data_IF_692504889507
#
_entry.id   IF_692504889507
#
_cell.length_a   1.000
_cell.length_b   1.000
_cell.length_c   1.000
_cell.angle_alpha   90.00
_cell.angle_beta   90.00
_cell.angle_gamma   90.00
#
_symmetry.space_group_name_H-M   'P 1'
#
loop_
_entity.id
_entity.type
_entity.pdbx_description
1 polymer ?
#
# COMPACT_ATOMS: atom_id res chain seq x y z
N UNK A 1 16.09 9.51 36.70
CA UNK A 1 15.37 8.59 37.42
C UNK A 1 13.74 8.54 36.59
N UNK A 2 13.16 10.02 36.86
CA UNK A 2 12.04 10.54 36.12
C UNK A 2 11.50 10.13 35.24
N UNK A 3 12.49 10.43 33.81
CA UNK A 3 12.52 10.62 32.68
C UNK A 3 12.71 8.60 32.19
N UNK A 4 13.99 8.34 32.91
CA UNK A 4 13.82 6.92 32.45
C UNK A 4 12.45 5.76 33.04
N UNK A 5 11.84 6.45 33.40
CA UNK A 5 10.63 5.73 33.92
C UNK A 5 9.60 6.08 33.18
N UNK A 6 9.42 7.15 32.67
CA UNK A 6 8.41 7.56 31.29
C UNK A 6 9.04 6.61 29.90
N UNK A 7 10.55 6.65 29.64
CA UNK A 7 10.86 6.06 28.47
C UNK A 7 10.61 4.21 28.68
N UNK A 8 10.77 3.76 29.53
CA UNK A 8 9.91 2.26 30.10
C UNK A 8 9.02 1.99 29.67
N UNK A 9 8.23 2.88 30.34
CA UNK A 9 6.76 2.80 30.42
C UNK A 9 6.40 3.07 28.78
N UNK A 10 6.59 3.94 27.85
CA UNK A 10 5.68 4.35 26.51
C UNK A 10 6.48 2.49 25.88
N UNK A 11 7.86 2.17 26.21
CA UNK A 11 8.08 0.96 25.26
C UNK A 11 7.53 -0.16 26.06
N UNK A 12 6.74 -0.61 27.31
CA UNK A 12 5.78 -1.73 27.51
C UNK A 12 4.34 -1.07 27.09
N UNK A 13 4.12 0.04 26.35
CA UNK A 13 3.06 0.57 26.21
C UNK A 13 2.83 0.05 24.87
N UNK A 14 3.92 -0.01 24.16
CA UNK A 14 4.17 -0.27 22.81
C UNK A 14 4.26 -1.97 22.55
N UNK A 15 4.85 -2.59 23.63
CA UNK A 15 5.32 -3.97 23.44
C UNK A 15 3.58 -4.61 23.52
N UNK A 16 2.81 -3.92 24.60
CA UNK A 16 1.15 -4.39 24.81
C UNK A 16 0.28 -4.04 23.29
N UNK A 17 0.67 -2.44 23.26
CA UNK A 17 -0.09 -2.53 21.69
C UNK A 17 -0.20 -3.24 20.53
N UNK A 18 0.93 -3.72 20.40
CA UNK A 18 1.81 -4.28 18.84
C UNK A 18 1.21 -5.81 19.14
N UNK A 19 1.42 -6.19 20.41
CA UNK A 19 0.39 -7.68 20.61
C UNK A 19 -0.36 -7.55 20.48
N UNK A 20 -1.41 -6.38 20.68
CA UNK A 20 -2.91 -6.39 20.31
C UNK A 20 -3.44 -6.79 19.39
N UNK A 21 -2.55 -5.42 18.71
CA UNK A 21 -2.98 -4.85 16.84
C UNK A 21 -2.59 -6.67 16.26
N UNK A 22 -1.76 -7.12 16.63
CA UNK A 22 -1.19 -8.44 15.85
C UNK A 22 -2.30 -9.67 16.10
N UNK A 23 -3.09 -9.84 17.30
CA UNK A 23 -4.39 -10.57 17.79
C UNK A 23 -5.20 -9.84 16.67
N UNK A 24 -5.87 -8.77 16.97
CA UNK A 24 -6.84 -8.23 16.35
C UNK A 24 -6.77 -8.44 14.56
N UNK A 25 -5.83 -8.59 14.13
CA UNK A 25 -5.50 -8.28 12.95
C UNK A 25 -5.52 -9.95 12.46
N UNK A 26 -5.36 -10.99 13.21
CA UNK A 26 -5.40 -12.28 12.63
C UNK A 26 -6.61 -13.17 13.32
N UNK A 27 -7.43 -12.03 14.25
CA UNK A 27 -9.00 -13.13 14.42
C UNK A 27 -9.69 -12.51 14.37
N UNK A 28 -9.57 -10.67 14.17
CA UNK A 28 -10.97 -10.14 14.10
C UNK A 28 -11.37 -9.57 12.78
N UNK A 29 -12.49 -10.37 12.53
CA UNK A 29 -13.15 -9.26 11.21
C UNK A 29 -13.78 -10.74 10.39
N UNK A 30 -14.61 -10.48 9.79
CA UNK A 30 -15.47 -11.73 8.26
C UNK A 30 -14.76 -11.97 7.34
N UNK A 31 -14.01 -10.82 7.08
CA UNK A 31 -13.13 -10.82 5.70
C UNK A 31 -11.45 -11.18 6.09
N UNK A 32 -10.54 -11.91 5.65
CA UNK A 32 -9.29 -11.81 6.40
C UNK A 32 -8.31 -11.58 4.74
N UNK A 33 -8.22 -10.42 4.29
CA UNK A 33 -7.87 -10.17 3.09
C UNK A 33 -6.00 -10.03 3.91
N UNK A 34 -5.55 -10.67 2.61
CA UNK A 34 -3.80 -10.75 2.04
C UNK A 34 -3.19 -9.85 3.08
N UNK A 35 -3.37 -8.49 3.04
CA UNK A 35 -3.14 -7.34 3.56
C UNK A 35 -2.97 -7.10 5.06
N UNK A 36 -4.16 -7.35 5.64
CA UNK A 36 -4.19 -7.99 7.16
C UNK A 36 -3.06 -8.81 7.96
N UNK A 37 -3.64 -9.96 7.41
CA UNK A 37 -2.52 -10.83 7.24
C UNK A 37 -1.29 -10.44 7.70
N UNK A 38 -0.52 -10.03 6.24
CA UNK A 38 0.46 -9.20 6.38
C UNK A 38 1.53 -7.96 7.43
N UNK A 39 -0.07 -7.48 7.43
CA UNK A 39 -0.36 -6.41 8.37
C UNK A 39 0.20 -6.91 9.87
N UNK A 40 -0.80 -8.18 10.15
CA UNK A 40 -0.34 -9.07 11.55
C UNK A 40 1.23 -9.37 11.77
N UNK A 41 1.95 -9.85 10.86
CA UNK A 41 3.18 -10.59 10.80
C UNK A 41 3.96 -9.04 11.20
N UNK A 42 3.66 -7.86 10.44
CA UNK A 42 4.98 -6.91 10.54
C UNK A 42 4.57 -6.27 11.99
N UNK A 43 3.39 -6.36 12.49
CA UNK A 43 3.12 -5.80 14.38
C UNK A 43 3.82 -7.12 14.85
N UNK A 44 3.57 -8.43 14.46
CA UNK A 44 4.33 -9.08 15.15
C UNK A 44 5.87 -9.61 15.13
N UNK A 45 6.33 -8.90 14.34
CA UNK A 45 7.93 -8.82 13.99
C UNK A 45 8.27 -7.21 14.85
N UNK A 46 7.52 -6.35 14.86
CA UNK A 46 7.76 -5.09 15.48
C UNK A 46 7.80 -5.24 17.08
N UNK A 47 6.90 -6.11 17.47
CA UNK A 47 6.66 -7.12 18.72
C UNK A 47 7.88 -7.43 18.89
N UNK A 48 8.50 -8.39 18.42
CA UNK A 48 9.82 -9.00 19.09
C UNK A 48 10.85 -8.06 19.16
N UNK A 49 10.73 -6.77 18.19
CA UNK A 49 11.92 -5.53 18.26
C UNK A 49 11.75 -5.07 19.84
N UNK A 50 10.68 -4.63 20.40
CA UNK A 50 10.13 -4.37 21.36
C UNK A 50 10.22 -4.97 22.31
N UNK A 51 10.50 -6.28 22.23
CA UNK A 51 10.14 -7.25 23.62
C UNK A 51 11.83 -6.89 23.90
N UNK A 52 13.10 -7.17 22.67
CA UNK A 52 14.30 -7.81 23.22
C UNK A 52 14.63 -6.02 23.85
N UNK A 53 13.91 -4.68 23.19
CA UNK A 53 14.36 -3.60 23.76
C UNK A 53 14.30 -3.32 25.15
N UNK A 54 13.03 -3.45 25.42
CA UNK A 54 12.52 -3.99 26.24
C UNK A 54 13.06 -4.21 27.69
N UNK A 55 13.43 -5.78 27.79
CA UNK A 55 14.42 -6.61 28.45
C UNK A 55 15.29 -5.81 28.60
N UNK A 56 16.27 -5.20 27.40
CA UNK A 56 17.50 -4.22 27.88
C UNK A 56 17.32 -3.62 28.74
N UNK A 57 16.10 -2.42 28.52
CA UNK A 57 16.20 -1.13 29.45
C UNK A 57 15.61 -1.65 30.90
N UNK A 58 14.62 -2.69 31.01
CA UNK A 58 14.72 -3.72 31.97
C UNK A 58 15.58 -3.82 32.97
N UNK A 59 17.01 -4.11 32.06
CA UNK A 59 18.50 -4.65 33.01
C UNK A 59 18.01 -6.01 33.11
N UNK A 60 16.74 -6.68 31.96
CA UNK A 60 17.08 -7.97 32.22
C UNK A 60 18.38 -8.51 30.93
N UNK A 61 19.45 -8.73 31.38
CA UNK A 61 20.34 -8.96 30.29
C UNK A 61 20.53 -10.45 29.81
N UNK A 62 19.89 -11.27 30.97
CA UNK A 62 19.56 -12.50 30.82
C UNK A 62 18.70 -13.15 29.43
N UNK A 63 18.09 -12.24 29.49
CA UNK A 63 16.70 -12.04 28.96
C UNK A 63 16.87 -11.68 27.34
N UNK A 64 17.69 -10.76 27.58
CA UNK A 64 18.18 -9.97 26.19
C UNK A 64 19.14 -10.73 25.38
N UNK A 65 19.89 -11.17 26.09
CA UNK A 65 21.29 -12.58 25.74
C UNK A 65 20.64 -13.05 25.12
N UNK A 66 19.64 -14.11 25.50
CA UNK A 66 18.40 -14.99 24.72
C UNK A 66 17.55 -14.80 23.12
N UNK A 67 17.76 -13.65 23.75
CA UNK A 67 16.47 -13.07 22.68
C UNK A 67 17.47 -12.08 21.49
N UNK A 68 18.80 -11.63 21.90
CA UNK A 68 19.60 -11.15 20.85
C UNK A 68 19.41 -11.68 19.56
N UNK A 69 19.92 -13.04 19.61
CA UNK A 69 19.20 -13.86 17.74
C UNK A 69 18.26 -13.24 16.93
N UNK A 70 16.83 -12.71 17.85
CA UNK A 70 15.99 -12.01 16.95
C UNK A 70 16.13 -10.50 17.04
N UNK A 71 17.19 -10.26 17.66
CA UNK A 71 16.73 -8.24 17.30
C UNK A 71 16.85 -7.62 15.64
N UNK A 72 18.25 -8.29 15.57
CA UNK A 72 18.71 -7.46 14.06
C UNK A 72 18.21 -8.32 13.06
N UNK A 73 17.46 -9.44 12.68
CA UNK A 73 16.91 -9.96 11.61
C UNK A 73 15.05 -9.64 11.68
N UNK A 74 15.16 -9.38 13.00
CA UNK A 74 13.89 -8.47 13.32
C UNK A 74 14.05 -7.23 12.45
N UNK A 75 14.60 -5.97 12.67
CA UNK A 75 15.18 -4.64 12.15
C UNK A 75 15.21 -5.07 10.66
N UNK A 76 16.20 -5.83 10.43
CA UNK A 76 15.78 -6.26 8.98
C UNK A 76 15.14 -6.53 8.25
N UNK A 77 13.87 -7.13 9.09
CA UNK A 77 12.22 -7.28 8.11
C UNK A 77 11.32 -6.25 8.02
N UNK A 78 11.50 -5.84 8.96
CA UNK A 78 10.71 -4.28 8.93
C UNK A 78 10.22 -4.30 7.21
N UNK A 79 11.43 -3.14 6.87
CA UNK A 79 11.45 -2.99 5.22
C UNK A 79 10.56 -3.46 4.15
N UNK A 80 11.15 -5.14 4.45
CA UNK A 80 10.46 -5.74 3.25
C UNK A 80 8.73 -6.26 3.50
N UNK A 81 8.37 -6.33 5.15
CA UNK A 81 7.22 -6.44 5.56
C UNK A 81 6.55 -5.42 5.64
N UNK A 82 7.17 -4.08 5.26
CA UNK A 82 6.37 -2.76 5.14
C UNK A 82 5.82 -2.90 3.29
N UNK A 83 6.97 -3.07 2.88
CA UNK A 83 6.62 -3.10 1.53
C UNK A 83 5.78 -4.01 0.81
N UNK A 84 5.71 -5.30 1.65
CA UNK A 84 4.65 -6.51 1.16
C UNK A 84 3.37 -6.12 1.85
N UNK A 85 2.96 -5.29 2.38
CA UNK A 85 1.80 -5.17 2.84
C UNK A 85 1.61 -3.94 2.08
N UNK A 86 2.40 -2.33 1.46
CA UNK A 86 2.01 -1.53 0.57
C UNK A 86 1.53 -2.27 -0.64
N UNK A 87 2.71 -3.23 -1.24
CA UNK A 87 1.90 -3.95 -2.35
C UNK A 87 0.73 -4.86 -2.43
N UNK A 88 0.60 -5.57 -1.53
CA UNK A 88 -1.06 -6.12 -1.07
C UNK A 88 -1.68 -4.92 -0.95
N UNK A 89 -2.02 -3.64 -0.82
CA UNK A 89 -2.73 -2.92 -0.69
C UNK A 89 -3.36 -2.25 -2.07
N UNK A 90 -2.24 -2.35 -2.73
CA UNK A 90 -1.73 -1.58 -4.33
C UNK A 90 -2.15 -2.48 -5.39
N UNK A 91 -1.81 -3.90 -5.07
CA UNK A 91 -1.81 -4.79 -6.75
C UNK A 91 -3.08 -5.66 -5.97
N UNK A 92 -4.13 -5.56 -7.19
CA UNK A 92 -5.14 -6.69 -6.98
C UNK A 92 -4.69 -7.73 -7.26
N UNK A 93 -4.05 -8.19 -8.28
CA UNK A 93 -3.88 -9.58 -8.44
C UNK A 93 -2.60 -10.27 -7.41
N UNK A 94 -2.53 -9.06 -6.14
CA UNK A 94 -1.55 -9.80 -5.65
C UNK A 94 -1.58 -11.38 -4.56
N UNK A 95 -0.57 -12.13 -4.82
CA UNK A 95 -0.53 -13.77 -4.33
C UNK A 95 0.53 -13.61 -3.75
N UNK A 96 0.95 -14.51 -2.16
CA UNK A 96 1.89 -14.69 -1.67
C UNK A 96 2.68 -16.03 -2.29
N UNK A 97 3.94 -15.93 -2.96
CA UNK A 97 4.66 -16.90 -3.53
C UNK A 97 6.16 -16.70 -3.14
N UNK A 98 6.75 -17.93 -3.24
CA UNK A 98 8.10 -17.89 -2.71
C UNK A 98 9.01 -16.82 -2.91
N UNK A 99 9.25 -15.96 -4.47
CA UNK A 99 9.80 -15.39 -4.52
C UNK A 99 9.98 -14.21 -3.83
N UNK A 100 8.98 -13.69 -2.77
CA UNK A 100 8.82 -12.55 -2.01
C UNK A 100 9.50 -12.97 -0.73
N UNK A 101 9.95 -14.54 -0.66
CA UNK A 101 10.55 -14.55 0.58
C UNK A 101 12.19 -14.30 0.71
N UNK A 102 12.95 -13.94 -0.81
CA UNK A 102 13.87 -13.28 -1.15
C UNK A 102 14.40 -12.16 -0.41
N UNK A 103 12.77 -11.44 -0.06
CA UNK A 103 13.04 -10.09 0.52
C UNK A 103 14.03 -9.88 1.74
N UNK A 104 13.30 -11.30 2.23
CA UNK A 104 13.94 -11.40 3.97
C UNK A 104 15.51 -12.34 4.14
N UNK A 105 16.22 -12.17 2.68
CA UNK A 105 16.97 -13.00 2.38
C UNK A 105 18.72 -12.09 3.45
N UNK A 106 18.28 -11.13 3.81
CA UNK A 106 19.39 -9.97 4.14
C UNK A 106 19.50 -10.64 5.82
N UNK A 107 17.82 -10.85 6.13
CA UNK A 107 17.84 -10.97 7.79
C UNK A 107 18.17 -12.52 7.63
N UNK A 108 18.30 -13.31 6.74
CA UNK A 108 18.72 -14.41 7.03
C UNK A 108 19.82 -14.75 6.87
N UNK A 109 20.78 -14.33 6.09
CA UNK A 109 22.04 -13.76 5.95
C UNK A 109 22.44 -13.83 7.44
N UNK A 110 22.30 -12.27 7.84
CA UNK A 110 22.81 -11.92 8.83
C UNK A 110 22.28 -12.91 10.21
N UNK A 111 21.05 -13.51 10.19
CA UNK A 111 20.90 -14.20 11.27
C UNK A 111 22.24 -15.85 11.48
N UNK A 112 21.90 -16.35 10.34
CA UNK A 112 23.40 -17.95 9.63
C UNK A 112 24.35 -17.44 10.22
N UNK A 113 25.22 -15.97 9.78
CA UNK A 113 26.39 -15.63 10.28
C UNK A 113 26.60 -15.19 12.03
N UNK A 114 25.62 -14.56 12.21
CA UNK A 114 26.10 -13.64 13.61
C UNK A 114 25.41 -14.76 14.63
N UNK A 115 24.46 -15.31 14.80
CA UNK A 115 24.06 -16.77 15.35
C UNK A 115 25.27 -17.35 16.06
N UNK A 116 26.03 -18.13 15.48
CA UNK A 116 27.24 -18.75 15.25
C UNK A 116 28.04 -18.21 16.07
N UNK A 117 28.84 -17.11 15.64
CA UNK A 117 29.70 -16.00 16.03
C UNK A 117 29.00 -15.61 17.52
N UNK A 118 27.95 -15.25 17.79
CA UNK A 118 27.67 -14.67 19.45
C UNK A 118 27.69 -15.63 20.49
N UNK A 119 27.49 -17.54 19.70
CA UNK A 119 26.79 -18.40 20.57
C UNK A 119 28.96 -18.51 20.92
N UNK A 120 29.90 -18.58 20.68
CA UNK A 120 31.33 -18.46 20.84
C UNK A 120 31.52 -17.43 21.90
N UNK A 121 30.32 -16.21 22.04
CA UNK A 121 30.82 -15.62 23.44
C UNK A 121 30.88 -16.13 24.99
N UNK A 122 31.57 -15.86 25.98
CA UNK A 122 31.27 -16.47 27.01
C UNK A 122 30.08 -15.37 27.69
N UNK A 123 28.88 -15.71 28.56
CA UNK A 123 28.54 -15.66 29.08
C UNK A 123 29.00 -13.77 29.77
N UNK A 124 29.55 -13.47 30.25
CA UNK A 124 30.26 -12.10 30.90
C UNK A 124 30.40 -11.60 29.31
N UNK A 125 30.96 -11.90 28.33
CA UNK A 125 31.10 -11.34 27.23
C UNK A 125 30.39 -10.81 26.22
N UNK A 126 28.90 -12.08 26.43
CA UNK A 126 27.88 -11.44 25.73
C UNK A 126 27.54 -10.28 26.71
N UNK A 127 27.46 -10.29 27.75
CA UNK A 127 27.00 -9.02 28.62
C UNK A 127 27.25 -8.06 28.39
N UNK A 128 28.56 -7.75 28.21
CA UNK A 128 29.25 -6.80 28.20
C UNK A 128 29.19 -6.11 26.66
N UNK A 129 29.23 -7.29 25.68
CA UNK A 129 28.61 -6.77 24.82
C UNK A 129 27.31 -6.18 24.43
N UNK A 130 26.32 -6.80 24.77
CA UNK A 130 25.34 -6.09 24.94
C UNK A 130 25.45 -4.57 25.93
N UNK A 131 26.02 -4.49 27.28
CA UNK A 131 25.52 -3.24 27.70
C UNK A 131 26.13 -2.03 26.77
N UNK A 132 27.63 -2.45 27.13
CA UNK A 132 28.55 -1.63 26.29
C UNK A 132 28.68 -1.02 25.01
N UNK A 133 27.90 -1.98 24.20
CA UNK A 133 28.31 -2.18 22.52
C UNK A 133 29.47 -1.90 22.54
N UNK A 134 29.99 -1.12 21.53
CA UNK A 134 31.27 -0.96 20.63
C UNK A 134 32.19 0.14 21.13
N UNK A 135 32.21 0.39 22.12
CA UNK A 135 32.97 1.28 22.49
C UNK A 135 34.56 1.02 23.39
N UNK A 136 34.79 -0.03 23.48
CA UNK A 136 36.01 -0.37 24.07
C UNK A 136 37.02 -1.52 23.83
N UNK A 137 38.03 -1.43 23.95
CA UNK A 137 39.68 -1.88 23.33
C UNK A 137 40.27 -3.37 23.60
N UNK A 138 38.66 -3.59 24.77
CA UNK A 138 40.04 -4.42 26.07
C UNK A 138 39.02 -5.81 25.48
N UNK A 139 38.07 -6.17 24.43
CA UNK A 139 37.40 -7.03 24.35
C UNK A 139 38.35 -8.11 23.10
N UNK A 140 38.04 -9.47 23.54
CA UNK A 140 38.86 -10.87 22.49
C UNK A 140 38.58 -10.07 20.97
N UNK A 141 38.88 -11.11 20.27
CA UNK A 141 39.01 -11.10 18.88
C UNK A 141 37.46 -11.57 18.49
N UNK A 142 36.98 -12.53 19.16
CA UNK A 142 35.57 -12.60 18.69
C UNK A 142 35.15 -11.72 19.17
N UNK A 143 34.49 -10.74 20.16
CA UNK A 143 33.92 -9.62 20.31
C UNK A 143 33.89 -8.75 19.29
N UNK A 144 34.86 -7.99 18.86
CA UNK A 144 35.61 -7.51 17.62
C UNK A 144 35.20 -8.13 16.30
N UNK A 145 35.15 -8.66 16.54
CA UNK A 145 34.25 -9.47 14.83
C UNK A 145 32.16 -9.48 15.21
N UNK A 146 32.16 -9.86 15.89
CA UNK A 146 30.31 -9.88 16.55
C UNK A 146 30.18 -8.19 16.04
N UNK A 147 30.84 -7.06 16.72
CA UNK A 147 30.73 -5.37 16.66
C UNK A 147 31.03 -5.44 15.09
N UNK A 148 32.03 -5.79 14.62
CA UNK A 148 32.04 -5.76 12.96
C UNK A 148 31.05 -6.05 11.60
N UNK A 149 30.19 -7.44 12.43
CA UNK A 149 29.28 -7.74 11.96
C UNK A 149 27.82 -7.19 12.26
N UNK A 150 27.72 -6.58 13.06
CA UNK A 150 26.75 -5.71 13.93
C UNK A 150 26.75 -4.33 12.69
N UNK A 151 28.07 -3.25 12.87
CA UNK A 151 28.00 -2.45 12.03
C UNK A 151 27.79 -2.53 10.44
N UNK A 152 28.17 -3.87 10.16
CA UNK A 152 28.07 -3.72 8.62
C UNK A 152 26.61 -3.85 8.18
N UNK A 153 25.81 -4.90 9.39
CA UNK A 153 24.51 -4.78 9.23
C UNK A 153 23.50 -3.80 9.20
N UNK A 154 24.17 -3.08 10.79
CA UNK A 154 22.92 -2.27 10.84
C UNK A 154 23.55 -0.74 10.32
N UNK A 155 24.64 -0.49 9.93
CA UNK A 155 25.11 0.41 9.49
C UNK A 155 25.29 0.92 7.68
N UNK A 156 25.64 -0.51 7.34
CA UNK A 156 25.78 -0.83 5.71
C UNK A 156 24.43 -1.15 5.19
N UNK A 157 23.96 -2.76 5.56
CA UNK A 157 22.77 -3.54 4.96
C UNK A 157 21.27 -2.83 5.01
N UNK A 158 20.93 -2.30 6.47
CA UNK A 158 20.00 -1.91 6.83
C UNK A 158 19.78 -0.48 6.50
N UNK A 159 20.85 0.55 5.74
CA UNK A 159 20.70 1.78 5.56
C UNK A 159 20.51 1.89 3.56
N UNK A 160 20.78 0.70 3.04
CA UNK A 160 20.72 0.62 1.97
C UNK A 160 19.13 -0.22 1.54
N UNK A 161 18.98 -0.62 2.86
CA UNK A 161 17.63 -1.40 2.64
C UNK A 161 16.39 0.06 2.92
N UNK A 162 16.72 0.74 3.48
CA UNK A 162 15.97 2.11 4.09
C UNK A 162 15.25 2.95 2.87
N UNK A 163 16.51 2.95 1.75
CA UNK A 163 16.66 3.73 0.38
C UNK A 163 15.96 2.87 -0.47
N UNK A 164 16.51 1.53 -0.29
CA UNK A 164 15.71 0.55 -1.78
C UNK A 164 13.98 0.47 -1.45
N UNK A 165 13.90 -0.36 -0.24
CA UNK A 165 12.37 0.19 0.09
C UNK A 165 11.44 1.06 0.25
N UNK A 166 11.78 2.45 0.56
CA UNK A 166 11.19 3.55 0.23
C UNK A 166 11.17 3.85 -1.21
N UNK A 167 12.01 3.76 -1.57
CA UNK A 167 11.62 3.96 -3.66
C UNK A 167 10.45 2.75 -4.14
N UNK A 168 10.43 1.56 -3.40
CA UNK A 168 9.80 0.63 -3.87
C UNK A 168 8.45 1.05 -3.45
N UNK A 169 8.42 0.94 -2.43
CA UNK A 169 6.73 1.91 -2.09
C UNK A 169 6.55 3.05 -2.34
N UNK A 170 7.52 4.26 -2.44
CA UNK A 170 6.58 5.30 -3.26
C UNK A 170 6.41 4.70 -4.79
N UNK A 171 6.82 4.26 -5.81
CA UNK A 171 6.97 3.53 -6.45
C UNK A 171 5.12 2.95 -6.81
N UNK A 172 5.11 1.72 -5.84
CA UNK A 172 3.60 0.94 -5.90
C UNK A 172 2.17 2.09 -5.44
N UNK A 173 2.49 2.94 -4.82
CA UNK A 173 1.69 4.22 -4.79
C UNK A 173 1.38 5.18 -5.80
N UNK A 174 2.33 5.52 -6.46
CA UNK A 174 1.98 6.02 -7.73
C UNK A 174 1.98 5.37 -8.58
N UNK A 175 2.07 3.87 -8.70
CA UNK A 175 1.38 3.19 -9.58
C UNK A 175 0.02 3.11 -9.54
N UNK A 176 -0.03 2.76 -8.13
CA UNK A 176 -1.75 2.59 -7.66
C UNK A 176 -2.54 3.84 -7.81
N UNK A 177 -1.92 5.41 -7.66
CA UNK A 177 -2.91 6.15 -8.18
C UNK A 177 -3.26 6.67 -9.91
N UNK A 178 -2.73 5.87 -10.33
CA UNK A 178 -2.49 5.73 -11.93
C UNK A 178 -3.74 4.55 -12.28
N UNK A 179 -3.87 3.55 -11.57
CA UNK A 179 -4.98 2.71 -11.98
C UNK A 179 -5.92 2.66 -11.22
N UNK A 180 -6.11 3.32 -9.60
CA UNK A 180 -7.56 4.09 -9.67
C UNK A 180 -8.13 5.00 -10.69
N UNK A 181 -7.54 5.72 -11.08
CA UNK A 181 -8.30 6.58 -12.57
C UNK A 181 -8.31 5.32 -13.27
N UNK A 182 -7.86 4.30 -13.78
CA UNK A 182 -8.12 3.90 -14.92
C UNK A 182 -9.61 2.62 -14.69
N UNK A 183 -10.19 2.81 -13.53
CA UNK A 183 -10.78 2.02 -13.16
C UNK A 183 -12.19 2.85 -12.62
N UNK A 184 -11.77 3.63 -11.30
CA UNK A 184 -13.29 4.51 -11.10
C UNK A 184 -13.69 5.74 -11.16
N UNK A 185 -14.61 6.18 -11.34
CA UNK A 185 -15.05 8.19 -11.55
C UNK A 185 -14.72 8.57 -10.47
N UNK A 186 -14.75 8.01 -8.94
CA UNK A 186 -14.84 8.31 -8.00
C UNK A 186 -13.65 7.93 -7.16
N UNK A 187 -12.50 8.91 -6.59
CA UNK A 187 -11.50 8.36 -6.33
C UNK A 187 -11.31 8.85 -4.70
N UNK A 188 -12.17 9.55 -4.10
CA UNK A 188 -12.37 10.13 -2.53
C UNK A 188 -12.00 8.90 -1.56
N UNK A 189 -12.60 7.89 -1.26
CA UNK A 189 -12.05 6.51 -0.38
C UNK A 189 -11.28 6.03 -1.26
N UNK A 190 -11.14 5.62 -2.25
CA UNK A 190 -10.06 4.86 -3.16
C UNK A 190 -8.09 5.10 -3.03
N UNK A 191 -8.06 6.71 -3.10
CA UNK A 191 -6.86 7.25 -2.68
C UNK A 191 -6.31 6.74 -1.71
N UNK A 192 -5.04 6.30 -1.42
CA UNK A 192 -4.04 6.04 -0.50
C UNK A 192 -3.24 7.19 0.21
N UNK A 193 -3.72 8.02 -0.28
CA UNK A 193 -3.18 9.56 0.59
C UNK A 193 -2.61 9.65 2.25
N UNK A 194 -3.26 8.68 3.25
CA UNK A 194 -2.36 8.79 4.43
C UNK A 194 -1.40 7.19 4.35
N UNK A 195 -1.09 6.61 3.12
CA UNK A 195 -0.28 5.54 3.25
C UNK A 195 0.68 6.24 3.09
N UNK A 196 1.30 7.38 2.01
CA UNK A 196 2.24 8.11 2.06
C UNK A 196 2.99 9.18 3.32
N UNK A 197 1.79 9.63 4.18
CA UNK A 197 2.45 10.28 5.51
C UNK A 197 3.21 9.09 6.42
N UNK A 198 2.56 7.88 6.36
CA UNK A 198 2.82 6.97 7.13
C UNK A 198 4.10 6.47 6.70
N UNK A 199 4.10 6.28 5.22
CA UNK A 199 5.69 5.82 4.77
C UNK A 199 6.61 6.91 5.09
N UNK A 200 6.44 8.56 4.45
CA UNK A 200 6.86 8.97 5.43
C UNK A 200 7.92 9.20 6.73
N UNK A 201 6.68 9.42 7.69
CA UNK A 201 6.87 8.83 8.92
C UNK A 201 7.95 7.60 9.54
N UNK A 202 7.94 6.31 8.86
CA UNK A 202 7.96 5.07 9.05
C UNK A 202 9.37 5.41 8.92
N UNK A 203 9.50 5.89 7.58
CA UNK A 203 11.16 5.99 7.24
C UNK A 203 11.76 6.72 7.85
N UNK A 204 11.52 7.95 8.17
CA UNK A 204 12.29 8.99 9.05
C UNK A 204 12.27 8.15 10.09
N UNK A 205 11.45 7.62 11.26
CA UNK A 205 12.00 7.19 12.51
C UNK A 205 12.93 5.61 12.24
N UNK A 206 12.87 4.97 11.08
CA UNK A 206 14.15 4.16 11.31
C UNK A 206 14.93 4.69 10.99
N UNK A 207 15.78 5.59 10.72
CA UNK A 207 16.51 6.43 10.16
C UNK A 207 17.08 7.63 11.70
N UNK A 208 15.72 7.62 12.63
CA UNK A 208 16.45 8.63 13.88
C UNK A 208 16.42 7.41 14.75
N UNK A 209 16.13 5.90 14.36
CA UNK A 209 16.55 4.88 15.38
C UNK A 209 18.17 4.50 14.92
N UNK A 210 18.22 4.62 13.89
CA UNK A 210 19.80 4.14 13.66
C UNK A 210 20.45 4.75 13.54
N UNK A 211 20.21 6.41 13.68
CA UNK A 211 21.72 7.36 13.89
C UNK A 211 21.56 7.67 15.32
N UNK A 212 20.17 8.50 15.79
CA UNK A 212 20.12 9.01 16.86
C UNK A 212 20.34 8.47 18.07
N UNK A 213 19.60 7.49 18.14
CA UNK A 213 19.23 6.78 19.26
C UNK A 213 20.46 5.77 19.89
N UNK A 214 21.56 5.59 18.96
CA UNK A 214 22.83 5.01 19.16
C UNK A 214 24.02 6.41 20.63
N UNK A 215 23.44 7.18 20.68
CA UNK A 215 24.43 7.75 21.10
C UNK A 215 24.17 8.09 22.88
N UNK A 216 25.05 7.95 23.59
CA UNK A 216 25.21 8.22 25.02
C UNK A 216 24.54 9.40 26.05
N UNK A 217 24.50 10.41 24.77
CA UNK A 217 24.23 11.80 24.78
C UNK A 217 23.00 12.12 26.02
N UNK A 218 22.77 12.76 26.93
CA UNK A 218 21.93 12.90 27.64
C UNK A 218 20.65 13.51 27.51
N UNK A 219 20.63 14.33 26.31
CA UNK A 219 19.22 14.63 25.42
C UNK A 219 19.08 13.42 24.43
N UNK A 220 20.00 12.26 24.35
CA UNK A 220 19.20 11.11 23.63
C UNK A 220 17.56 10.47 24.21
N UNK A 221 17.60 10.73 26.05
CA UNK A 221 16.53 10.31 26.32
C UNK A 221 15.45 11.13 25.77
N UNK A 222 15.38 12.37 25.88
CA UNK A 222 14.04 13.19 25.38
C UNK A 222 13.53 12.55 24.19
N UNK A 223 14.94 12.26 23.15
CA UNK A 223 14.66 12.23 22.01
C UNK A 223 14.22 10.72 21.55
N UNK A 224 14.08 9.54 22.25
CA UNK A 224 14.25 8.39 22.67
C UNK A 224 12.65 8.51 23.45
N UNK A 225 12.12 8.92 24.06
CA UNK A 225 11.02 9.35 24.52
C UNK A 225 9.96 10.47 23.52
N UNK A 226 10.09 10.77 22.85
CA UNK A 226 9.60 11.56 21.56
C UNK A 226 9.94 10.36 20.41
N UNK A 227 10.74 9.37 19.87
CA UNK A 227 10.35 8.96 19.01
C UNK A 227 9.49 7.32 19.46
N UNK A 228 9.00 6.89 20.88
CA UNK A 228 8.72 6.09 21.13
C UNK A 228 7.36 6.45 21.14
N UNK A 229 6.41 7.57 21.67
CA UNK A 229 5.44 8.28 21.53
C UNK A 229 5.32 8.11 19.99
N UNK A 230 6.18 8.47 18.90
CA UNK A 230 5.59 8.60 17.77
C UNK A 230 5.83 7.31 16.95
N UNK A 231 5.96 6.45 17.54
CA UNK A 231 6.05 4.78 17.00
C UNK A 231 4.54 4.00 17.52
N UNK A 232 3.86 4.92 19.02
CA UNK A 232 2.78 4.33 19.46
C UNK A 232 1.68 5.12 18.32
N UNK A 233 1.77 6.10 18.28
CA UNK A 233 0.97 6.69 17.55
C UNK A 233 0.73 6.25 16.19
N UNK A 234 2.14 6.18 15.60
CA UNK A 234 1.69 5.75 14.08
C UNK A 234 1.25 3.70 14.14
N UNK A 235 2.00 3.35 14.88
CA UNK A 235 1.29 1.77 14.85
C UNK A 235 -0.37 1.64 15.79
N UNK A 236 -0.62 2.06 16.40
CA UNK A 236 -1.80 2.66 16.63
C UNK A 236 -3.13 3.09 15.68
N UNK A 237 -2.26 4.06 14.66
CA UNK A 237 -2.81 4.25 13.24
C UNK A 237 -3.14 3.37 12.01
N UNK A 238 -2.23 2.85 12.03
CA UNK A 238 -1.81 1.45 11.51
C UNK A 238 -2.74 0.57 11.45
N UNK A 239 -2.96 0.15 12.67
CA UNK A 239 -3.59 -0.69 13.29
C UNK A 239 -4.89 -0.62 13.16
N UNK A 240 -5.54 0.53 13.31
CA UNK A 240 -6.75 0.97 13.10
C UNK A 240 -7.32 0.65 11.57
N UNK A 241 -5.93 1.42 10.61
CA UNK A 241 -6.50 1.65 9.63
C UNK A 241 -6.95 0.15 9.18
N UNK A 242 -5.89 -0.36 9.34
CA UNK A 242 -5.54 -2.28 8.64
C UNK A 242 -7.08 -2.87 9.31
N UNK A 243 -7.44 -2.67 10.69
CA UNK A 243 -8.82 -3.31 10.88
C UNK A 243 -10.01 -2.36 10.15
N UNK A 244 -10.10 -1.14 9.71
CA UNK A 244 -11.17 -0.30 8.69
C UNK A 244 -11.35 -1.23 7.30
N UNK A 245 -9.89 -1.40 6.97
CA UNK A 245 -9.55 -1.61 5.57
C UNK A 245 -10.34 -2.81 5.07
N UNK A 246 -11.25 -2.04 4.23
CA UNK A 246 -12.07 -2.68 2.87
C UNK A 246 -10.82 -3.25 1.40
N UNK A 247 -10.95 -4.07 0.89
CA UNK A 247 -10.06 -4.15 0.01
C UNK A 247 -10.69 -3.41 -1.59
N UNK A 248 -10.09 -2.62 -2.11
CA UNK A 248 -10.84 -1.61 -2.78
C UNK A 248 -11.12 -2.28 -4.40
N UNK A 249 -10.39 -3.49 -4.69
CA UNK A 249 -10.62 -4.23 -5.65
C UNK A 249 -11.48 -5.16 -5.78
N UNK A 250 -12.22 -5.92 -4.60
CA UNK A 250 -13.09 -6.83 -4.69
C UNK A 250 -14.50 -6.63 -5.31
N UNK A 251 -14.94 -5.31 -5.27
CA UNK A 251 -16.05 -5.38 -5.58
C UNK A 251 -15.61 -5.55 -7.74
N UNK A 252 -14.32 -4.88 -8.28
CA UNK A 252 -14.12 -5.40 -9.62
C UNK A 252 -13.92 -6.49 -9.75
N UNK A 253 -13.65 -7.69 -8.95
CA UNK A 253 -13.17 -9.08 -9.11
C UNK A 253 -14.76 -9.34 -9.38
N UNK A 254 -15.29 -9.12 -8.47
CA UNK A 254 -16.63 -10.01 -8.51
C UNK A 254 -17.19 -9.96 -9.87
N UNK A 255 -17.38 -8.50 -10.42
CA UNK A 255 -17.80 -7.90 -11.83
C UNK A 255 -17.10 -8.64 -12.65
N UNK A 256 -15.47 -8.87 -12.61
CA UNK A 256 -14.93 -9.41 -13.33
C UNK A 256 -15.73 -11.06 -13.98
N UNK A 257 -15.71 -11.74 -12.84
CA UNK A 257 -16.00 -12.94 -12.78
C UNK A 257 -17.41 -13.34 -13.11
N UNK A 258 -18.30 -12.43 -12.83
CA UNK A 258 -19.59 -12.66 -13.69
C UNK A 258 -19.55 -12.60 -15.11
N UNK A 259 -18.62 -11.42 -15.46
CA UNK A 259 -18.62 -11.80 -16.82
C UNK A 259 -17.84 -12.82 -17.34
N UNK A 260 -16.93 -13.60 -17.18
CA UNK A 260 -16.05 -14.37 -17.48
C UNK A 260 -17.22 -15.83 -17.41
N UNK A 261 -18.15 -16.26 -16.49
CA UNK A 261 -19.05 -17.38 -16.34
C UNK A 261 -20.32 -17.47 -17.35
N UNK A 262 -20.49 -16.09 -18.14
CA UNK A 262 -21.61 -15.95 -18.72
C UNK A 262 -21.13 -16.52 -20.53
N UNK A 263 -20.08 -16.65 -21.33
CA UNK A 263 -19.63 -17.14 -22.43
C UNK A 263 -18.73 -18.29 -22.62
N UNK A 264 -19.70 -18.96 -21.93
CA UNK A 264 -19.63 -20.64 -23.05
C UNK A 264 -20.69 -21.51 -23.16
N UNK A 265 -21.24 -21.67 -24.12
CA UNK A 265 -22.13 -22.93 -24.42
C UNK A 265 -21.78 -24.08 -24.41
N UNK A 266 -21.88 -24.73 -23.07
CA UNK A 266 -21.53 -26.35 -23.20
C UNK A 266 -22.17 -27.11 -24.61
N UNK A 267 -21.31 -27.18 -25.19
CA UNK A 267 -21.38 -28.15 -26.56
C UNK A 267 -21.06 -29.24 -26.30
N UNK A 268 -21.77 -30.15 -25.35
CA UNK A 268 -21.54 -31.87 -25.09
C UNK A 268 -21.66 -32.31 -26.96
N UNK A 269 -20.19 -32.86 -26.95
CA UNK A 269 -20.16 -33.83 -28.04
C UNK A 269 -19.01 -34.68 -26.96
N UNK A 270 -19.63 -35.77 -27.12
CA UNK A 270 -18.78 -37.32 -26.91
C UNK A 270 -18.16 -37.49 -27.77
N UNK A 271 -16.98 -38.23 -27.81
CA UNK A 271 -16.22 -38.93 -28.40
C UNK A 271 -15.72 -38.71 -29.89
N UNK A 272 -14.18 -38.07 -29.53
CA UNK A 272 -13.08 -39.18 -30.96
C UNK A 272 -11.80 -38.84 -30.17
N UNK A 273 -10.74 -39.45 -29.64
CA UNK A 273 -9.57 -39.78 -30.02
C UNK A 273 -8.18 -39.21 -29.20
N UNK A 274 -7.35 -40.03 -27.97
CA UNK A 274 -6.26 -39.76 -27.55
C UNK A 274 -5.39 -39.48 -28.87
N UNK A 275 -5.44 -38.98 -30.15
CA UNK A 275 -3.71 -39.16 -30.78
C UNK A 275 -3.66 -37.85 -31.43
N UNK A 276 -3.44 -36.50 -30.47
CA UNK A 276 -2.69 -35.03 -30.75
C UNK A 276 -2.27 -34.37 -29.37
N UNK A 277 -1.43 -35.04 -28.48
CA UNK A 277 -1.27 -34.10 -27.19
C UNK A 277 0.34 -33.96 -27.31
N UNK A 278 1.46 -34.22 -28.10
CA UNK A 278 2.37 -33.99 -28.05
C UNK A 278 2.85 -32.55 -29.13
N UNK A 279 2.43 -31.90 -29.92
CA UNK A 279 3.06 -30.66 -30.74
C UNK A 279 2.44 -29.48 -30.43
N UNK A 280 1.36 -29.47 -29.74
CA UNK A 280 0.99 -28.19 -29.51
C UNK A 280 0.99 -27.08 -28.20
N UNK A 281 2.52 -27.49 -27.36
CA UNK A 281 2.33 -26.47 -26.28
C UNK A 281 3.57 -25.63 -26.42
N UNK A 282 4.19 -25.57 -27.58
CA UNK A 282 5.20 -24.86 -28.00
C UNK A 282 4.62 -23.61 -28.35
N UNK A 283 3.48 -23.94 -29.28
CA UNK A 283 2.64 -22.53 -30.26
C UNK A 283 1.90 -22.04 -29.09
N UNK A 284 1.12 -22.14 -28.38
CA UNK A 284 0.34 -22.02 -27.69
C UNK A 284 0.51 -20.82 -26.75
N UNK A 285 1.99 -20.79 -26.31
CA UNK A 285 2.73 -19.54 -25.16
C UNK A 285 2.96 -18.17 -26.12
N UNK A 286 3.18 -18.40 -27.23
CA UNK A 286 3.62 -17.35 -28.11
C UNK A 286 2.14 -16.53 -29.16
N UNK A 287 1.14 -17.07 -28.97
CA UNK A 287 0.11 -16.64 -29.52
C UNK A 287 -1.02 -16.08 -28.55
N UNK A 288 -0.94 -16.25 -27.25
CA UNK A 288 -1.49 -15.62 -26.52
C UNK A 288 -0.98 -14.43 -25.95
N UNK A 289 0.27 -13.51 -26.56
CA UNK A 289 0.82 -12.26 -26.36
C UNK A 289 0.55 -11.33 -27.69
N UNK A 290 0.10 -12.04 -28.69
CA UNK A 290 0.16 -11.71 -30.21
C UNK A 290 -1.44 -11.15 -30.16
N UNK A 291 -2.77 -11.58 -29.71
CA UNK A 291 -3.70 -11.68 -29.39
C UNK A 291 -4.59 -10.27 -29.26
N UNK A 292 -3.59 -9.46 -28.79
CA UNK A 292 -4.73 -8.07 -27.59
C UNK A 292 -4.49 -7.06 -28.30
N UNK A 293 -3.97 -6.38 -29.96
CA UNK A 293 -4.25 -5.18 -30.45
C UNK A 293 -4.80 -5.14 -30.95
N UNK A 294 -6.14 -4.26 -30.41
CA UNK A 294 -7.17 -4.08 -31.04
C UNK A 294 -7.04 -2.80 -31.97
N UNK A 295 -7.95 -3.34 -33.39
CA UNK A 295 -7.47 -2.38 -34.15
C UNK A 295 -7.89 -1.07 -34.50
N UNK A 296 -7.37 -0.05 -34.94
CA UNK A 296 -7.67 0.78 -34.83
C UNK A 296 -9.45 1.58 -34.97
N UNK A 297 -9.82 0.56 -36.12
CA UNK A 297 -11.24 0.31 -36.17
C UNK A 297 -12.22 0.11 -35.08
N UNK A 298 -11.65 -0.86 -34.42
CA UNK A 298 -12.14 -1.34 -33.10
C UNK A 298 -12.10 -0.31 -32.13
N UNK A 299 -11.16 0.36 -31.87
CA UNK A 299 -10.94 0.95 -30.82
C UNK A 299 -11.67 2.42 -30.93
N UNK A 300 -11.95 3.02 -32.52
CA UNK A 300 -12.86 3.63 -32.81
C UNK A 300 -14.49 3.17 -32.52
N UNK A 301 -14.79 2.39 -32.61
CA UNK A 301 -16.13 1.87 -32.56
C UNK A 301 -16.84 2.06 -31.19
N UNK A 302 -15.29 1.28 -30.18
CA UNK A 302 -15.80 1.52 -28.25
C UNK A 302 -16.04 2.67 -28.03
N UNK A 303 -15.41 3.78 -28.82
CA UNK A 303 -15.01 4.78 -28.25
C UNK A 303 -16.52 5.71 -28.75
N UNK A 304 -17.20 5.36 -29.89
CA UNK A 304 -18.42 5.75 -30.58
C UNK A 304 -19.39 5.76 -29.71
N UNK A 305 -19.38 4.15 -29.07
CA UNK A 305 -20.45 3.27 -28.40
C UNK A 305 -20.45 4.32 -27.11
N UNK A 306 -18.98 4.63 -26.55
CA UNK A 306 -18.90 4.95 -24.82
C UNK A 306 -19.46 6.61 -25.20
N UNK A 307 -19.22 7.35 -26.48
CA UNK A 307 -20.06 8.53 -26.08
C UNK A 307 -21.78 8.47 -26.40
N UNK A 308 -21.93 7.39 -26.80
CA UNK A 308 -23.14 7.40 -27.18
C UNK A 308 -24.18 7.24 -26.33
N UNK A 309 -23.78 6.15 -25.23
CA UNK A 309 -24.17 5.69 -24.33
C UNK A 309 -24.23 6.67 -22.71
N UNK A 310 -22.95 7.63 -22.86
CA UNK A 310 -22.77 8.68 -21.77
C UNK A 310 -24.16 9.44 -22.16
N UNK A 311 -24.40 9.91 -23.53
CA UNK A 311 -25.51 10.67 -24.15
C UNK A 311 -27.01 10.82 -23.53
N UNK A 312 -27.48 9.24 -24.10
CA UNK A 312 -28.30 8.62 -23.63
C UNK A 312 -29.13 7.94 -22.53
N UNK A 313 -28.07 7.21 -21.98
CA UNK A 313 -28.46 6.79 -20.88
C UNK A 313 -27.90 7.42 -19.79
N UNK A 314 -26.75 8.60 -19.73
CA UNK A 314 -26.25 9.72 -19.18
C UNK A 314 -25.94 8.99 -17.72
N UNK A 315 -25.04 7.65 -17.80
CA UNK A 315 -24.96 6.75 -16.69
C UNK A 315 -23.29 7.50 -15.60
N UNK A 316 -23.32 8.63 -16.44
CA UNK A 316 -22.13 9.56 -15.21
C UNK A 316 -22.47 10.37 -14.68
N UNK A 317 -24.11 10.10 -14.02
CA UNK A 317 -25.03 10.50 -13.21
C UNK A 317 -25.25 10.06 -11.67
N UNK A 318 -24.41 8.57 -12.01
CA UNK A 318 -23.90 7.91 -10.92
C UNK A 318 -23.13 7.85 -10.62
N UNK A 319 -22.48 8.75 -9.15
CA UNK A 319 -21.51 9.35 -8.41
C UNK A 319 -20.16 8.08 -8.17
N UNK A 320 -20.82 6.43 -7.81
CA UNK A 320 -20.53 5.28 -7.65
C UNK A 320 -19.67 4.57 -9.14
N UNK A 321 -19.69 5.10 -10.25
CA UNK A 321 -19.67 4.50 -11.78
C UNK A 321 -18.26 4.16 -12.30
N UNK A 322 -18.45 2.75 -11.88
CA UNK A 322 -16.96 1.77 -12.15
C UNK A 322 -16.96 1.58 -14.09
N UNK A 323 -15.83 1.48 -14.37
CA UNK A 323 -15.67 1.05 -15.64
C UNK A 323 -16.51 0.01 -15.89
N UNK A 324 -16.31 -1.08 -14.89
CA UNK A 324 -17.31 -2.53 -15.11
C UNK A 324 -18.63 -2.08 -14.95
N UNK A 325 -19.09 -1.12 -14.74
CA UNK A 325 -20.43 -0.77 -15.25
C UNK A 325 -21.09 -0.78 -16.09
N UNK A 326 -19.88 0.02 -16.92
CA UNK A 326 -20.03 0.84 -17.98
C UNK A 326 -19.62 -0.79 -19.21
N UNK A 327 -18.67 -1.44 -19.13
CA UNK A 327 -18.31 -2.39 -19.44
C UNK A 327 -19.48 -3.42 -20.17
N UNK A 328 -20.72 -3.63 -18.49
CA UNK A 328 -21.54 -4.80 -18.78
C UNK A 328 -22.60 -3.91 -19.70
N UNK A 329 -22.74 -2.66 -20.08
CA UNK A 329 -23.55 -1.50 -20.87
C UNK A 329 -23.34 -1.64 -22.12
N UNK A 330 -21.87 -1.63 -22.68
CA UNK A 330 -21.65 -1.61 -23.78
C UNK A 330 -21.13 -3.38 -24.31
N UNK A 331 -21.29 -4.22 -23.21
CA UNK A 331 -20.23 -5.71 -23.56
C UNK A 331 -19.24 -5.35 -24.26
N UNK A 332 -18.20 -4.83 -24.15
CA UNK A 332 -16.58 -4.82 -24.38
C UNK A 332 -16.41 -4.77 -22.97
N UNK A 333 -15.01 -5.97 -23.10
CA UNK A 333 -14.16 -6.11 -21.73
C UNK A 333 -13.66 -4.87 -21.14
N UNK A 334 -13.79 -4.43 -19.71
CA UNK A 334 -12.81 -3.49 -19.52
C UNK A 334 -11.55 -3.07 -19.51
N UNK A 335 -10.69 -4.33 -20.29
CA UNK A 335 -9.42 -3.47 -20.71
C UNK A 335 -9.51 -3.34 -22.31
N UNK A 336 -10.29 -4.08 -23.09
CA UNK A 336 -10.10 -2.97 -24.48
C UNK A 336 -10.83 -1.33 -23.95
N UNK A 337 -12.10 -1.31 -23.65
CA UNK A 337 -12.24 -0.03 -23.01
C UNK A 337 -11.36 0.89 -22.44
N UNK A 338 -10.67 0.75 -21.33
CA UNK A 338 -9.29 1.27 -20.95
C UNK A 338 -8.52 1.21 -22.01
N UNK A 339 -7.82 0.89 -23.15
CA UNK A 339 -7.04 0.83 -24.08
C UNK A 339 -7.54 1.85 -25.27
N UNK A 340 -8.89 1.57 -25.49
CA UNK A 340 -9.54 2.83 -26.35
C UNK A 340 -9.58 3.76 -26.08
N UNK A 341 -10.09 3.98 -24.36
CA UNK A 341 -9.93 5.48 -23.73
C UNK A 341 -8.82 6.01 -23.88
N UNK A 342 -7.72 5.55 -23.40
CA UNK A 342 -6.11 6.02 -23.04
C UNK A 342 -5.84 6.11 -24.44
N UNK A 343 -5.84 5.46 -25.76
CA UNK A 343 -5.49 5.31 -27.00
C UNK A 343 -5.90 6.79 -27.92
N UNK A 344 -7.13 6.60 -27.84
CA UNK A 344 -7.83 6.96 -29.18
C UNK A 344 -8.09 9.30 -28.26
N UNK A 345 -8.44 8.67 -27.36
CA UNK A 345 -9.06 9.66 -25.92
C UNK A 345 -7.44 10.74 -25.66
N UNK A 346 -6.86 10.10 -25.54
CA UNK A 346 -5.17 10.63 -24.64
C UNK A 346 -5.99 10.71 -23.08
N UNK A 347 -7.14 9.39 -22.50
CA UNK A 347 -7.86 10.12 -21.52
C UNK A 347 -7.98 8.78 -20.48
N UNK A 348 -8.49 8.65 -19.37
CA UNK A 348 -8.80 7.59 -18.37
C UNK A 348 -10.30 7.72 -18.41
N UNK A 349 -10.82 6.77 -17.44
CA UNK A 349 -11.97 6.51 -16.94
C UNK A 349 -12.60 8.01 -15.92
N UNK A 350 -11.57 8.15 -15.32
CA UNK A 350 -11.80 9.31 -14.01
C UNK A 350 -11.81 10.86 -15.06
N UNK A 351 -11.19 10.77 -15.96
CA UNK A 351 -11.28 12.54 -16.64
C UNK A 351 -12.43 11.93 -17.91
N UNK A 352 -12.51 11.08 -18.59
CA UNK A 352 -13.66 10.84 -19.21
C UNK A 352 -14.92 11.23 -18.64
N UNK A 353 -15.69 10.34 -17.61
CA UNK A 353 -16.57 10.10 -16.63
C UNK A 353 -16.79 11.94 -16.24
N UNK A 354 -15.75 12.54 -15.80
CA UNK A 354 -15.88 13.90 -15.02
C UNK A 354 -15.83 14.93 -15.98
N UNK A 355 -15.26 14.99 -17.09
CA UNK A 355 -15.94 15.74 -18.46
C UNK A 355 -17.25 15.54 -18.93
N UNK A 356 -18.41 14.35 -19.11
CA UNK A 356 -19.64 14.48 -18.95
C UNK A 356 -20.17 15.71 -17.83
N UNK A 357 -19.80 14.99 -15.95
CA UNK A 357 -20.19 15.60 -15.06
C UNK A 357 -20.07 17.14 -15.23
N UNK A 358 -18.47 17.69 -15.40
CA UNK A 358 -18.71 19.39 -15.73
C UNK A 358 -19.66 19.72 -16.63
N UNK A 359 -20.06 19.06 -18.17
CA UNK A 359 -20.59 19.25 -18.89
C UNK A 359 -22.26 19.64 -18.77
N UNK A 360 -22.63 18.42 -17.91
CA UNK A 360 -24.00 19.07 -17.18
C UNK A 360 -23.91 19.70 -15.62
N UNK A 361 -22.60 19.87 -15.07
CA UNK A 361 -22.58 20.84 -14.52
C UNK A 361 -22.83 22.65 -14.76
N UNK A 362 -22.23 23.04 -16.20
CA UNK A 362 -22.92 24.15 -16.72
C UNK A 362 -23.61 24.34 -17.13
N UNK A 363 -24.60 23.29 -18.14
CA UNK A 363 -25.79 23.16 -17.95
C UNK A 363 -26.95 23.95 -16.96
N UNK A 364 -26.71 23.15 -15.76
CA UNK A 364 -27.01 22.97 -14.59
C UNK A 364 -27.10 24.58 -14.27
N UNK A 365 -26.13 24.91 -13.97
CA UNK A 365 -25.31 26.44 -13.17
C UNK A 365 -25.97 27.78 -14.34
N UNK A 366 -26.12 27.72 -15.64
CA UNK A 366 -26.86 28.54 -16.21
C UNK A 366 -28.17 28.48 -16.43
N UNK A 367 -28.91 27.06 -16.37
CA UNK A 367 -30.71 27.20 -16.11
C UNK A 367 -31.31 27.80 -15.38
N UNK A 368 -32.09 28.85 -15.01
CA UNK A 368 -32.40 29.55 -14.07
C UNK A 368 -33.35 28.73 -12.90
N UNK A 369 -33.51 27.83 -13.36
CA UNK A 369 -34.80 26.56 -12.42
C UNK A 369 -33.91 26.44 -11.21
N UNK A 370 -32.02 26.21 -11.67
CA UNK A 370 -31.64 25.82 -10.69
C UNK A 370 -30.65 26.76 -10.08
N UNK A 371 -31.68 28.21 -10.30
CA UNK A 371 -30.56 29.35 -9.78
C UNK A 371 -30.63 29.67 -8.15
N UNK A 372 -31.43 29.23 -7.64
CA UNK A 372 -31.16 28.76 -6.14
C UNK A 372 -30.91 27.83 -5.60
N UNK A 373 -30.51 26.60 -6.02
CA UNK A 373 -29.30 26.05 -6.09
C UNK A 373 -27.87 26.40 -5.42
N UNK A 374 -27.98 25.35 -4.50
CA UNK A 374 -26.40 25.61 -3.98
C UNK A 374 -25.28 24.93 -4.65
N UNK A 375 -23.97 25.63 -4.75
CA UNK A 375 -23.32 25.18 -5.92
C UNK A 375 -22.47 23.35 -5.50
N UNK A 376 -22.80 23.09 -4.30
CA UNK A 376 -23.04 21.54 -3.52
C UNK A 376 -23.94 20.76 -4.51
N UNK A 377 -25.23 21.44 -4.25
CA UNK A 377 -26.12 20.73 -4.74
C UNK A 377 -26.33 20.66 -6.74
N UNK A 378 -25.64 21.75 -6.82
CA UNK A 378 -25.37 21.74 -8.35
C UNK A 378 -24.09 20.19 -8.61
N UNK A 379 -23.27 19.88 -7.53
CA UNK A 379 -22.41 19.12 -7.51
C UNK A 379 -22.99 17.59 -7.70
N UNK A 380 -23.55 17.17 -7.03
CA UNK A 380 -24.65 16.37 -6.73
C UNK A 380 -25.53 16.11 -7.73
N UNK A 381 -25.97 16.87 -8.55
CA UNK A 381 -26.77 16.70 -9.40
C UNK A 381 -26.11 15.96 -10.80
N UNK A 382 -25.14 16.83 -10.90
CA UNK A 382 -23.92 16.53 -11.83
C UNK A 382 -23.47 15.20 -11.67
N UNK A 383 -23.68 14.51 -10.96
CA UNK A 383 -22.98 12.81 -10.29
C UNK A 383 -21.67 12.85 -9.95
N UNK A 384 -21.47 14.36 -8.85
CA UNK A 384 -20.11 14.27 -8.03
C UNK A 384 -20.65 13.74 -6.52
N UNK A 385 -19.64 12.79 -5.69
CA UNK A 385 -20.11 12.24 -4.57
C UNK A 385 -19.26 13.67 -3.95
N UNK A 386 -18.56 14.78 -3.85
CA UNK A 386 -18.11 15.63 -2.36
C UNK A 386 -17.81 16.66 -3.73
N UNK A 387 -18.32 18.17 -2.69
CA UNK A 387 -17.46 19.25 -3.22
C UNK A 387 -16.24 19.13 -3.48
N UNK A 388 -15.01 18.82 -2.80
CA UNK A 388 -13.98 18.99 -2.91
C UNK A 388 -13.41 18.17 -4.65
N UNK A 389 -14.09 16.88 -4.93
CA UNK A 389 -13.84 16.13 -6.49
C UNK A 389 -14.27 16.90 -7.54
N UNK A 390 -15.50 18.11 -7.01
CA UNK A 390 -16.08 18.86 -8.30
C UNK A 390 -15.31 20.04 -8.33
N UNK A 391 -14.65 20.98 -7.08
CA UNK A 391 -14.18 21.62 -7.68
C UNK A 391 -12.98 21.71 -8.18
N UNK A 392 -12.38 20.59 -7.92
CA UNK A 392 -10.67 20.33 -8.45
C UNK A 392 -11.16 20.34 -10.02
N UNK A 393 -12.39 19.18 -10.70
CA UNK A 393 -12.62 18.54 -11.81
C UNK A 393 -12.91 19.62 -12.57
N UNK A 394 -13.50 21.03 -12.14
CA UNK A 394 -14.46 22.01 -12.71
C UNK A 394 -13.28 22.77 -12.69
N UNK A 395 -12.74 23.30 -12.17
CA UNK A 395 -11.50 24.13 -12.46
C UNK A 395 -10.34 23.54 -13.28
N UNK A 396 -10.07 22.54 -13.23
CA UNK A 396 -9.31 21.77 -14.12
C UNK A 396 -9.71 21.70 -15.64
N UNK A 397 -11.15 21.86 -15.73
CA UNK A 397 -12.23 21.60 -17.03
C UNK A 397 -12.06 22.83 -17.47
N UNK A 398 -12.34 24.15 -16.59
CA UNK A 398 -13.30 25.37 -16.91
C UNK A 398 -11.61 26.10 -16.43
N UNK A 399 -10.61 26.17 -15.99
CA UNK A 399 -9.60 27.20 -15.74
C UNK A 399 -10.01 28.03 -14.53
N UNK A 400 -11.96 28.09 -14.24
CA UNK A 400 -12.25 28.76 -13.06
C UNK A 400 -12.94 27.91 -12.14
N UNK A 401 -12.85 29.01 -10.90
CA UNK A 401 -14.07 27.94 -9.80
C UNK A 401 -15.59 27.50 -9.93
N UNK A 402 -16.09 26.99 -9.77
CA UNK A 402 -18.08 26.76 -9.96
C UNK A 402 -18.66 28.45 -9.68
N UNK A 403 -18.24 28.87 -8.40
CA UNK A 403 -18.75 30.20 -8.28
C UNK A 403 -18.04 31.33 -9.17
N UNK A 404 -16.82 31.33 -9.19
CA UNK A 404 -16.66 32.25 -10.77
C UNK A 404 -17.39 32.18 -11.66
N UNK A 405 -17.67 30.97 -12.03
CA UNK A 405 -18.45 30.89 -13.32
C UNK A 405 -19.44 31.33 -13.34
N UNK A 406 -20.45 30.66 -12.15
CA UNK A 406 -21.79 31.48 -11.76
C UNK A 406 -22.07 33.12 -11.75
N UNK A 407 -20.84 33.71 -11.33
CA UNK A 407 -20.88 34.85 -11.14
C UNK A 407 -20.76 35.56 -12.43
N UNK A 408 -20.05 35.03 -13.69
CA UNK A 408 -20.11 35.94 -14.99
C UNK A 408 -21.28 36.07 -15.13
N UNK A 409 -22.12 34.61 -14.90
CA UNK A 409 -23.24 34.30 -15.50
C UNK A 409 -24.06 35.49 -15.26
N UNK A 410 -24.05 36.40 -14.33
CA UNK A 410 -25.65 36.92 -13.70
C UNK A 410 -24.64 38.25 -13.18
N UNK A 411 -23.24 38.68 -13.99
CA UNK A 411 -22.72 40.16 -13.97
C UNK A 411 -22.61 40.40 -15.43
N UNK A 412 -22.91 39.84 -16.31
CA UNK A 412 -23.64 40.53 -18.09
C UNK A 412 -25.36 40.52 -17.76
#
# INVERSE_FOLDING_TARGET
>A
MYLESIDRNLITIGIYQLLLFTFLLFFYGRSKPTSKKILAVFFLDAWIYYLVLGMYYLGNYQATILLYHLFVPAVLALCPLFYLYVKSLTNENFSFDGRKLLHFLPALIFFMINTPVFLMLTPEQSKWFIKYGFAETGSGQIVKLCTYIYYLWNFGVFALQIVFYLYLVIKEILQHKKKIREVFSNLQKKKLNWLIWCTGLFFALLVINNTLLQTDAVDAIIVRIAYNIAMIVITAFLGFAGLRQIDIYDEVKVADMAHTDGDSPKVKDQGRDEIQRQTNVAERSNNKYVASALSEEEKKKIVDVLENIMQTKKLFLNPELKITDVASEVLFPRKQISQAMNEKLSNNFYNFINRYRIEEAKRLLEDTKYSKFSIEGIAHQSGFNSRSSFYTAFRNETGVTPSQFRGKLFSS
#
